data_IF_298650043281
#
_entry.id   IF_298650043281
#
_cell.length_a   1.000
_cell.length_b   1.000
_cell.length_c   1.000
_cell.angle_alpha   90.00
_cell.angle_beta   90.00
_cell.angle_gamma   90.00
#
_symmetry.space_group_name_H-M   'P 1'
#
loop_
_entity.id
_entity.type
_entity.pdbx_description
1 polymer ?
#
# COMPACT_ATOMS: atom_id res chain seq x y z
N UNK A 1 -15.61 6.83 -34.76
CA UNK A 1 -15.16 7.87 -33.95
C UNK A 1 -16.27 8.61 -32.79
N UNK A 2 -15.66 8.09 -31.71
CA UNK A 2 -15.98 7.91 -30.25
C UNK A 2 -15.50 8.26 -29.28
N UNK A 3 -15.55 9.77 -28.85
CA UNK A 3 -14.73 9.79 -27.26
C UNK A 3 -15.00 9.20 -26.03
N UNK A 4 -14.98 7.72 -25.78
CA UNK A 4 -14.69 7.38 -24.46
C UNK A 4 -13.31 7.93 -24.06
N UNK A 5 -13.84 8.26 -23.10
CA UNK A 5 -12.40 9.58 -22.37
C UNK A 5 -11.28 8.40 -22.20
N UNK A 6 -10.89 7.65 -23.40
CA UNK A 6 -9.24 7.27 -22.67
C UNK A 6 -8.36 7.39 -23.59
N UNK A 7 -8.69 8.56 -25.03
CA UNK A 7 -7.98 9.53 -24.87
C UNK A 7 -8.10 10.67 -24.58
N UNK A 8 -7.68 10.49 -23.04
CA UNK A 8 -7.35 12.04 -22.31
C UNK A 8 -5.91 12.58 -23.08
N UNK A 9 -5.61 13.64 -23.94
CA UNK A 9 -4.84 14.42 -23.73
C UNK A 9 -5.12 14.73 -22.25
N UNK A 10 -3.92 14.79 -21.84
CA UNK A 10 -3.79 14.97 -20.00
C UNK A 10 -4.19 16.64 -20.23
N UNK A 11 -5.56 16.86 -20.59
CA UNK A 11 -5.96 18.13 -19.89
C UNK A 11 -5.42 17.56 -18.06
N UNK A 12 -4.68 18.78 -17.84
CA UNK A 12 -3.71 19.20 -16.64
C UNK A 12 -4.85 19.31 -15.54
N UNK A 13 -6.11 19.39 -15.48
CA UNK A 13 -6.85 19.14 -14.04
C UNK A 13 -6.90 17.98 -13.81
N UNK A 14 -7.22 16.56 -14.73
CA UNK A 14 -7.49 15.22 -14.19
C UNK A 14 -6.09 14.62 -13.46
N UNK A 15 -4.84 14.67 -14.04
CA UNK A 15 -3.72 14.64 -13.87
C UNK A 15 -3.06 15.30 -12.13
N UNK A 16 -4.16 16.43 -12.49
CA UNK A 16 -3.18 17.28 -10.81
C UNK A 16 -4.71 16.34 -9.74
N UNK A 17 -5.61 16.12 -10.15
CA UNK A 17 -6.46 15.47 -8.86
C UNK A 17 -6.16 14.21 -8.70
N UNK A 18 -5.95 13.09 -9.81
CA UNK A 18 -5.20 12.09 -9.04
C UNK A 18 -3.53 12.25 -8.18
N UNK A 19 -2.75 13.37 -8.76
CA UNK A 19 -1.48 14.00 -8.15
C UNK A 19 -2.01 13.85 -6.49
N UNK A 20 -2.82 15.16 -6.35
CA UNK A 20 -3.74 15.32 -5.23
C UNK A 20 -4.07 14.46 -4.36
N UNK A 21 -4.84 13.56 -4.80
CA UNK A 21 -5.23 12.51 -3.90
C UNK A 21 -4.02 11.76 -3.66
N UNK A 22 -2.79 11.20 -4.35
CA UNK A 22 -1.17 10.91 -3.81
C UNK A 22 -0.81 11.39 -3.18
N UNK A 23 -0.48 12.72 -2.97
CA UNK A 23 0.00 13.63 -2.32
C UNK A 23 -0.70 13.56 -0.76
N UNK A 24 -1.90 13.85 -0.98
CA UNK A 24 -2.72 13.66 0.50
C UNK A 24 -2.89 12.01 0.90
N UNK A 25 -3.18 11.01 0.17
CA UNK A 25 -2.93 9.81 1.02
C UNK A 25 -1.47 9.49 1.43
N UNK A 26 0.01 9.80 0.80
CA UNK A 26 1.06 10.04 1.63
C UNK A 26 1.59 10.60 3.04
N UNK A 27 0.89 11.96 2.68
CA UNK A 27 0.36 13.09 4.15
C UNK A 27 0.09 11.97 5.30
N UNK A 28 -1.09 11.62 4.89
CA UNK A 28 -1.83 10.76 5.64
C UNK A 28 -0.76 9.75 6.27
N UNK A 29 -0.27 8.90 5.62
CA UNK A 29 0.24 7.27 5.51
C UNK A 29 1.82 8.36 6.84
N UNK A 30 2.45 9.26 6.56
CA UNK A 30 3.62 9.70 7.03
C UNK A 30 2.76 10.31 8.84
N UNK A 31 1.72 11.07 8.60
CA UNK A 31 1.41 11.88 9.53
C UNK A 31 0.51 11.24 10.54
N UNK A 32 -0.29 10.26 10.15
CA UNK A 32 -0.97 8.75 11.27
C UNK A 32 0.09 8.25 12.25
N UNK A 33 1.00 7.67 11.38
CA UNK A 33 1.63 6.93 12.41
C UNK A 33 2.85 7.88 13.76
N UNK A 34 3.46 9.21 12.94
CA UNK A 34 3.54 10.11 13.31
C UNK A 34 2.81 10.12 14.97
N UNK A 35 2.10 10.53 14.62
CA UNK A 35 1.23 11.27 15.68
C UNK A 35 0.82 10.23 16.19
N UNK A 36 0.71 9.26 16.46
CA UNK A 36 0.61 7.88 17.24
C UNK A 36 1.88 7.32 17.85
N UNK A 37 3.00 7.62 17.34
CA UNK A 37 4.11 7.69 18.23
C UNK A 37 4.52 8.56 19.31
N UNK A 38 4.05 9.42 18.77
CA UNK A 38 4.75 10.88 19.81
C UNK A 38 3.84 10.83 20.93
N UNK A 39 2.62 10.25 20.31
CA UNK A 39 1.06 10.17 21.79
C UNK A 39 1.82 8.81 22.63
N UNK A 40 2.98 8.13 21.98
CA UNK A 40 3.06 6.73 23.14
C UNK A 40 2.56 5.57 23.02
N UNK A 41 1.92 5.26 21.65
CA UNK A 41 0.75 4.69 21.87
C UNK A 41 1.57 2.95 22.08
N UNK A 42 0.60 1.88 21.89
CA UNK A 42 1.08 0.38 22.10
C UNK A 42 1.49 0.34 20.03
N UNK A 43 2.68 -0.72 20.31
CA UNK A 43 2.72 -1.22 19.08
C UNK A 43 1.53 -1.33 18.38
N UNK A 44 0.47 -2.27 18.67
CA UNK A 44 -0.84 -2.96 17.97
C UNK A 44 -1.60 -1.59 17.16
N UNK A 45 -1.49 -0.53 18.39
CA UNK A 45 -2.41 0.72 17.53
C UNK A 45 -1.54 1.74 16.60
N UNK A 46 -0.51 1.30 15.99
CA UNK A 46 -0.14 1.73 15.33
C UNK A 46 -0.11 1.10 13.68
N UNK A 47 -0.40 -0.22 13.99
CA UNK A 47 -0.54 -1.00 12.97
C UNK A 47 -2.26 -0.78 12.85
N UNK A 48 -3.32 -0.50 13.09
CA UNK A 48 -4.63 -0.25 13.30
C UNK A 48 -4.56 0.83 12.45
N UNK A 49 -3.86 2.53 13.21
CA UNK A 49 -4.40 3.81 12.52
C UNK A 49 -3.73 3.74 11.26
N UNK A 50 -2.76 2.86 10.72
CA UNK A 50 -2.38 2.71 9.11
C UNK A 50 -3.25 1.72 8.68
N UNK A 51 -3.93 0.94 9.09
CA UNK A 51 -4.29 -0.22 8.29
C UNK A 51 -5.83 0.62 7.96
N UNK A 52 -6.45 1.42 8.86
CA UNK A 52 -7.51 2.41 8.50
C UNK A 52 -7.33 3.32 7.88
N UNK A 53 -6.30 3.90 7.42
CA UNK A 53 -5.62 5.03 6.44
C UNK A 53 -5.83 4.17 5.17
N UNK A 54 -4.78 2.84 5.38
CA UNK A 54 -4.75 1.90 3.75
C UNK A 54 -6.49 1.82 3.42
N UNK A 55 -7.09 1.32 4.78
CA UNK A 55 -8.68 0.66 3.91
C UNK A 55 -9.39 1.91 3.54
N UNK A 56 -9.35 3.36 3.86
CA UNK A 56 -10.15 4.56 3.90
C UNK A 56 -9.80 4.64 2.15
N UNK A 57 -8.61 5.14 1.50
CA UNK A 57 -8.07 4.98 0.28
C UNK A 57 -8.11 4.25 -0.38
N UNK A 58 -7.77 2.51 0.01
CA UNK A 58 -8.59 1.56 -0.72
C UNK A 58 -9.94 1.70 -1.28
N UNK A 59 -10.82 1.85 -0.10
CA UNK A 59 -11.85 1.84 -0.56
C UNK A 59 -12.31 2.76 -1.72
N UNK A 60 -11.87 4.11 -1.58
CA UNK A 60 -12.24 5.04 -2.53
C UNK A 60 -11.43 4.84 -3.78
N UNK A 61 -10.03 4.18 -4.13
CA UNK A 61 -9.57 3.70 -5.30
C UNK A 61 -10.82 2.24 -5.86
N UNK A 62 -10.91 1.84 -4.91
CA UNK A 62 -11.82 0.51 -5.46
C UNK A 62 -13.17 0.88 -6.05
N UNK A 63 -13.95 2.25 -5.21
CA UNK A 63 -14.94 2.49 -5.89
C UNK A 63 -14.91 3.76 -7.04
N UNK A 64 -14.01 3.85 -7.08
CA UNK A 64 -13.37 4.89 -8.41
C UNK A 64 -13.04 3.87 -9.51
N UNK A 65 -12.61 2.62 -9.09
CA UNK A 65 -12.64 1.95 -10.24
C UNK A 65 -13.67 1.19 -11.01
N UNK A 66 -15.11 1.05 -9.56
CA UNK A 66 -16.37 0.20 -9.88
C UNK A 66 -16.72 1.28 -10.71
N UNK A 67 -16.75 2.64 -10.69
CA UNK A 67 -17.28 3.59 -11.55
C UNK A 67 -16.90 3.73 -12.84
N UNK A 68 -15.42 3.80 -12.81
CA UNK A 68 -14.80 3.69 -14.08
C UNK A 68 -15.31 1.93 -14.89
N UNK A 69 -15.55 0.81 -14.31
CA UNK A 69 -15.33 -0.04 -15.15
C UNK A 69 -17.07 -0.14 -15.80
N UNK A 70 -17.84 0.38 -15.03
CA UNK A 70 -19.52 0.51 -15.26
C UNK A 70 -19.57 1.04 -16.62
N UNK A 71 -18.89 2.17 -16.55
CA UNK A 71 -18.88 3.12 -18.42
C UNK A 71 -18.20 2.16 -19.76
N UNK A 72 -17.12 1.46 -19.09
CA UNK A 72 -16.50 0.69 -20.11
C UNK A 72 -17.38 -0.75 -20.43
N UNK A 73 -17.97 -1.68 -19.57
CA UNK A 73 -19.06 -2.91 -19.40
C UNK A 73 -19.90 -2.48 -20.82
N UNK A 74 -20.44 -1.35 -21.26
CA UNK A 74 -21.38 -1.40 -22.42
C UNK A 74 -20.48 -1.25 -23.72
N UNK A 75 -18.97 -1.39 -23.61
CA UNK A 75 -18.60 -0.59 -25.12
C UNK A 75 -17.36 -2.47 -24.98
N UNK A 76 -18.19 -3.55 -25.59
CA UNK A 76 -17.27 -4.75 -26.09
C UNK A 76 -15.86 -4.92 -25.80
N UNK A 77 -15.78 -6.18 -26.51
CA UNK A 77 -14.42 -7.13 -25.64
C UNK A 77 -12.91 -6.73 -26.09
N UNK A 78 -12.70 -5.42 -26.51
CA UNK A 78 -11.54 -4.77 -26.62
C UNK A 78 -10.86 -3.78 -25.66
N UNK A 79 -11.43 -4.30 -24.14
CA UNK A 79 -11.17 -3.85 -22.94
C UNK A 79 -9.87 -4.70 -21.87
N UNK A 80 -9.11 -6.04 -22.40
CA UNK A 80 -8.77 -6.75 -22.29
C UNK A 80 -7.28 -5.98 -21.17
N UNK A 81 -7.10 -5.24 -22.46
CA UNK A 81 -5.61 -4.39 -21.97
C UNK A 81 -5.82 -3.49 -20.95
N UNK A 82 -6.41 -3.26 -20.06
CA UNK A 82 -6.47 -2.07 -18.84
C UNK A 82 -6.12 -2.45 -17.50
N UNK A 83 -5.02 -3.46 -17.29
CA UNK A 83 -4.40 -3.85 -16.10
C UNK A 83 -4.00 -2.92 -15.04
N UNK A 84 -3.71 -2.03 -15.69
CA UNK A 84 -3.22 -1.07 -14.40
C UNK A 84 -4.34 -0.13 -13.72
N UNK A 85 -5.37 -0.37 -14.29
CA UNK A 85 -6.50 0.86 -13.75
C UNK A 85 -7.28 -0.48 -12.55
N UNK A 86 -7.43 -1.41 -12.96
CA UNK A 86 -7.73 -2.79 -11.74
C UNK A 86 -6.61 -2.96 -10.21
N UNK A 87 -5.42 -2.85 -11.13
CA UNK A 87 -4.81 -3.43 -9.76
C UNK A 87 -4.02 -2.41 -8.61
N UNK A 88 -4.40 -0.70 -8.91
CA UNK A 88 -4.35 -0.19 -7.96
C UNK A 88 -4.83 0.11 -6.72
N UNK A 89 -6.50 -0.49 -6.97
CA UNK A 89 -7.30 -0.09 -5.85
C UNK A 89 -7.57 -1.45 -4.79
N UNK A 90 -6.58 -3.00 -5.82
CA UNK A 90 -6.68 -3.67 -4.72
C UNK A 90 -5.45 -3.93 -4.35
N UNK A 91 -4.80 -3.51 -4.60
CA UNK A 91 -3.05 -3.22 -4.09
C UNK A 91 -3.42 -2.47 -2.86
N UNK A 92 -3.70 -1.06 -2.68
CA UNK A 92 -4.37 -0.62 -1.29
C UNK A 92 -4.75 -1.52 -0.51
N UNK A 93 -6.01 -1.86 -0.72
CA UNK A 93 -6.75 -2.92 0.24
C UNK A 93 -5.91 -3.66 0.96
N UNK A 94 -5.46 -4.67 -0.31
CA UNK A 94 -4.69 -5.88 0.54
C UNK A 94 -3.61 -5.62 1.62
N UNK A 95 -2.69 -4.02 1.36
CA UNK A 95 -1.57 -3.78 2.37
C UNK A 95 -2.49 -2.99 3.65
N UNK A 96 -3.72 -2.76 3.30
CA UNK A 96 -4.33 -2.43 4.56
C UNK A 96 -4.84 -3.58 5.51
N UNK A 97 -5.26 -4.68 4.82
CA UNK A 97 -5.60 -6.00 5.33
C UNK A 97 -4.41 -6.85 6.06
N UNK A 98 -3.23 -6.62 5.47
CA UNK A 98 -2.37 -7.55 5.81
C UNK A 98 -1.51 -5.99 6.97
N UNK A 99 -1.84 -5.25 7.43
CA UNK A 99 -1.60 -4.24 8.47
C UNK A 99 -2.59 -4.81 9.40
N UNK A 100 -3.98 -4.73 9.32
CA UNK A 100 -4.85 -5.51 9.81
C UNK A 100 -4.51 -6.63 10.94
N UNK A 101 -4.09 -7.46 10.46
CA UNK A 101 -3.90 -8.94 10.70
C UNK A 101 -2.72 -8.68 11.19
N UNK A 102 -1.42 -7.95 11.21
CA UNK A 102 -0.42 -8.05 12.28
C UNK A 102 -0.93 -7.00 13.39
N UNK A 103 -1.99 -5.78 12.99
CA UNK A 103 -2.28 -5.14 14.33
C UNK A 103 -2.76 -6.03 15.42
N UNK A 104 -3.92 -7.19 14.91
CA UNK A 104 -4.95 -8.04 15.64
C UNK A 104 -3.47 -9.40 16.48
N UNK A 105 -2.67 -9.82 15.60
CA UNK A 105 -1.89 -10.67 16.35
C UNK A 105 -1.03 -9.95 17.37
N UNK A 106 -0.37 -8.80 16.93
CA UNK A 106 -0.20 -7.95 18.45
C UNK A 106 -0.59 -7.06 19.06
N UNK A 107 -2.56 -6.97 18.88
CA UNK A 107 -2.80 -7.20 19.61
C UNK A 107 -3.11 -8.20 21.15
N UNK A 108 -3.48 -9.43 20.21
CA UNK A 108 -3.78 -10.57 20.88
C UNK A 108 -2.53 -10.97 21.88
N UNK A 109 -1.17 -10.78 21.48
CA UNK A 109 -0.14 -10.53 21.97
C UNK A 109 -0.01 -9.53 23.45
N UNK A 110 -0.35 -8.88 23.23
CA UNK A 110 -0.49 -7.60 24.37
C UNK A 110 -1.07 -7.52 25.26
N UNK A 111 -2.36 -8.32 24.77
CA UNK A 111 -3.54 -8.91 25.60
C UNK A 111 -3.17 -9.82 26.52
N UNK A 112 -2.91 -10.92 26.44
CA UNK A 112 -2.18 -12.13 26.61
C UNK A 112 -0.64 -11.87 27.53
N UNK A 113 -0.03 -10.72 27.52
CA UNK A 113 1.24 -10.59 28.37
C UNK A 113 2.03 -11.15 27.66
N UNK A 114 2.56 -12.04 26.47
CA UNK A 114 3.42 -12.49 25.91
C UNK A 114 4.38 -11.81 24.77
N UNK A 115 4.33 -10.83 24.83
CA UNK A 115 4.77 -9.30 23.87
C UNK A 115 6.14 -9.49 24.91
N UNK A 116 7.14 -9.70 24.24
CA UNK A 116 8.21 -9.64 25.08
C UNK A 116 9.20 -8.59 24.69
N UNK A 117 9.57 -8.06 23.36
CA UNK A 117 10.15 -7.06 23.10
C UNK A 117 9.52 -6.27 22.01
N UNK A 118 8.43 -5.27 22.72
CA UNK A 118 7.33 -4.06 22.46
C UNK A 118 8.21 -3.00 21.61
N UNK A 119 9.39 -2.69 22.06
CA UNK A 119 10.02 -1.69 21.16
C UNK A 119 11.14 -2.23 19.84
N UNK A 120 11.22 -3.39 19.66
CA UNK A 120 11.69 -3.97 18.32
C UNK A 120 10.32 -4.14 17.54
N UNK A 121 9.60 -4.19 17.93
CA UNK A 121 8.33 -4.45 17.36
C UNK A 121 7.47 -3.22 16.62
N UNK A 122 7.77 -2.29 17.28
CA UNK A 122 7.69 -0.45 16.88
C UNK A 122 8.77 -0.14 15.85
N UNK A 123 10.15 -1.22 15.98
CA UNK A 123 10.89 -0.76 14.59
C UNK A 123 10.90 -1.21 13.71
N UNK A 124 10.22 -2.39 13.60
CA UNK A 124 10.03 -3.32 12.45
C UNK A 124 9.03 -2.97 11.54
N UNK A 125 7.74 -2.42 12.51
CA UNK A 125 7.31 -1.87 11.90
C UNK A 125 7.13 -0.93 11.48
N UNK A 126 7.61 0.00 11.74
CA UNK A 126 8.58 1.47 11.18
C UNK A 126 8.95 1.32 10.08
N UNK A 127 9.92 -0.23 9.62
CA UNK A 127 10.93 -0.41 8.12
C UNK A 127 10.07 -0.92 7.62
N UNK A 128 8.73 -1.76 7.62
CA UNK A 128 7.95 -2.01 6.99
C UNK A 128 7.55 -1.03 5.87
N UNK A 129 6.33 0.07 7.31
CA UNK A 129 6.10 1.03 6.99
C UNK A 129 6.42 1.90 5.54
N UNK A 130 7.38 2.38 5.70
CA UNK A 130 8.73 3.12 5.00
C UNK A 130 8.93 1.94 3.74
N UNK A 131 9.08 0.86 3.87
CA UNK A 131 9.29 0.06 2.39
C UNK A 131 8.26 0.04 2.16
N UNK A 132 6.57 -0.09 2.61
CA UNK A 132 5.19 0.00 1.71
C UNK A 132 4.87 1.10 1.04
N UNK A 133 5.33 2.23 1.91
CA UNK A 133 5.00 3.28 1.38
C UNK A 133 5.78 4.10 0.04
N UNK A 134 7.36 3.54 -0.13
CA UNK A 134 8.15 2.92 -1.11
C UNK A 134 7.47 2.73 -2.31
N UNK A 135 7.21 1.05 -2.49
CA UNK A 135 6.51 0.65 -3.37
C UNK A 135 4.76 1.18 -3.28
N UNK A 136 4.29 1.90 -2.67
CA UNK A 136 2.85 2.44 -3.08
C UNK A 136 3.07 3.79 -4.20
N UNK A 137 4.40 4.42 -3.91
CA UNK A 137 4.05 5.30 -4.35
C UNK A 137 5.26 5.53 -5.75
N UNK A 138 6.03 4.17 -6.24
CA UNK A 138 6.29 3.54 -7.20
C UNK A 138 5.32 3.44 -8.60
N UNK A 139 4.46 2.36 -8.03
CA UNK A 139 2.79 2.21 -8.74
C UNK A 139 1.94 3.37 -9.27
N UNK A 140 1.96 4.50 -8.21
CA UNK A 140 1.97 5.98 -8.52
C UNK A 140 2.27 6.72 -9.83
N UNK A 141 3.61 6.61 -9.55
CA UNK A 141 4.60 7.58 -10.51
C UNK A 141 4.48 6.48 -12.08
N UNK A 142 4.19 5.35 -12.11
CA UNK A 142 4.18 4.55 -13.73
C UNK A 142 2.72 4.52 -14.21
N UNK A 143 1.91 4.64 -13.43
CA UNK A 143 0.35 5.00 -14.25
C UNK A 143 0.67 6.42 -14.66
N UNK A 144 0.99 7.60 -14.07
CA UNK A 144 0.94 9.06 -14.37
C UNK A 144 2.18 8.65 -16.20
N UNK A 145 2.79 8.33 -15.98
CA UNK A 145 3.75 8.33 -17.40
C UNK A 145 3.58 7.56 -17.94
N UNK A 146 2.68 6.50 -17.84
CA UNK A 146 1.85 5.44 -19.06
C UNK A 146 0.77 5.63 -19.11
N UNK A 147 0.16 7.07 -19.57
CA UNK A 147 -1.07 6.58 -20.49
C UNK A 147 -1.22 5.92 -21.28
N UNK A 148 -0.49 5.26 -22.23
CA UNK A 148 -0.32 4.17 -23.26
C UNK A 148 -0.12 2.86 -22.80
N UNK A 149 -0.74 2.09 -22.66
CA UNK A 149 -0.57 0.00 -22.43
C UNK A 149 1.17 0.58 -23.72
N UNK A 150 2.23 0.36 -23.02
CA UNK A 150 3.40 -0.14 -23.61
C UNK A 150 3.74 -1.70 -23.25
N UNK A 151 4.13 -2.38 -24.75
CA UNK A 151 4.72 -3.62 -24.24
C UNK A 151 6.47 -3.54 -23.46
N UNK A 152 6.05 -4.68 -22.59
CA UNK A 152 7.47 -4.54 -21.45
C UNK A 152 8.51 -4.08 -21.92
N UNK A 153 8.88 -4.54 -23.19
CA UNK A 153 10.58 -3.95 -23.84
C UNK A 153 10.72 -2.72 -24.33
N UNK A 154 9.38 -1.76 -24.43
CA UNK A 154 9.70 -0.50 -24.74
C UNK A 154 9.53 0.51 -23.72
N UNK A 155 10.03 0.07 -22.47
CA UNK A 155 10.06 1.11 -21.46
C UNK A 155 11.73 2.00 -21.82
N UNK A 156 10.78 3.67 -21.70
CA UNK A 156 12.20 4.44 -21.48
C UNK A 156 12.83 4.20 -20.33
N UNK A 157 14.13 4.84 -20.57
CA UNK A 157 15.46 4.25 -19.81
C UNK A 157 15.24 5.14 -17.94
N UNK A 158 14.08 6.39 -18.18
CA UNK A 158 13.59 6.81 -17.17
C UNK A 158 12.75 5.96 -16.30
N UNK A 159 12.27 5.33 -16.29
CA UNK A 159 11.34 4.10 -16.37
C UNK A 159 11.70 2.90 -15.51
N UNK A 160 12.99 2.66 -16.01
CA UNK A 160 13.92 1.92 -15.72
C UNK A 160 14.56 1.76 -14.20
N UNK A 161 14.53 2.72 -13.79
CA UNK A 161 15.62 3.66 -12.69
C UNK A 161 14.22 3.50 -11.34
N UNK A 162 13.22 3.92 -11.60
CA UNK A 162 11.70 3.90 -10.62
C UNK A 162 11.61 1.90 -10.39
N UNK A 163 11.32 1.12 -11.55
CA UNK A 163 11.71 0.03 -11.25
C UNK A 163 12.78 -0.54 -10.30
N UNK A 164 13.55 0.06 -10.46
CA UNK A 164 14.87 -1.27 -9.45
C UNK A 164 14.75 -0.85 -8.02
N UNK A 165 14.23 1.12 -7.90
CA UNK A 165 13.93 1.41 -6.77
C UNK A 165 12.48 0.58 -5.70
N UNK A 166 11.41 0.30 -6.92
CA UNK A 166 10.61 -0.21 -6.68
C UNK A 166 11.11 -1.81 -5.87
N UNK A 167 11.48 -2.52 -6.51
CA UNK A 167 12.42 -3.89 -6.37
C UNK A 167 13.38 -3.99 -5.01
N UNK A 168 13.73 -2.57 -5.13
CA UNK A 168 14.77 -2.52 -3.41
C UNK A 168 13.34 -2.39 -2.49
N UNK A 169 12.41 -1.81 -2.65
CA UNK A 169 11.38 -1.74 -1.47
C UNK A 169 10.66 -2.60 -1.24
N UNK A 170 10.48 -3.61 -2.30
CA UNK A 170 9.72 -4.75 -2.22
C UNK A 170 10.58 -5.86 -1.51
N UNK A 171 11.62 -6.10 -1.94
CA UNK A 171 12.70 -6.55 -0.93
C UNK A 171 12.69 -6.38 0.26
N UNK A 172 12.61 -5.10 1.13
CA UNK A 172 13.01 -4.90 2.28
C UNK A 172 11.52 -4.77 3.24
N UNK A 173 10.76 -4.70 2.30
CA UNK A 173 9.37 -5.02 3.03
C UNK A 173 9.14 -6.60 3.23
N UNK A 174 9.62 -7.87 2.43
CA UNK A 174 9.90 -8.68 2.82
C UNK A 174 10.66 -9.20 4.14
N UNK A 175 11.66 -8.62 3.88
CA UNK A 175 12.48 -9.11 4.86
C UNK A 175 12.08 -8.35 5.89
N UNK A 176 11.32 -7.80 6.05
CA UNK A 176 10.51 -6.66 7.33
C UNK A 176 9.15 -7.54 7.81
N UNK A 177 8.38 -8.00 7.05
CA UNK A 177 7.38 -9.05 7.04
C UNK A 177 8.25 -10.06 7.92
N UNK A 178 8.66 -11.39 7.27
CA UNK A 178 9.98 -12.04 7.99
C UNK A 178 10.28 -12.08 9.34
N UNK A 179 11.08 -10.83 9.42
CA UNK A 179 11.59 -10.07 10.81
C UNK A 179 10.38 -10.03 11.60
N UNK A 180 9.53 -9.74 11.47
CA UNK A 180 8.11 -8.92 12.10
C UNK A 180 7.71 -10.90 12.74
N UNK A 181 7.03 -11.62 11.68
CA UNK A 181 6.77 -12.78 11.79
C UNK A 181 7.40 -13.89 12.86
N UNK A 182 8.42 -13.47 12.69
CA UNK A 182 9.94 -14.61 13.34
C UNK A 182 10.05 -13.88 15.07
N UNK A 183 10.04 -12.49 15.00
CA UNK A 183 9.32 -12.20 16.54
C UNK A 183 8.38 -11.86 17.24
N UNK A 184 7.04 -12.42 16.36
CA UNK A 184 5.81 -12.59 17.21
C UNK A 184 5.68 -13.95 17.55
N UNK A 185 6.14 -14.75 16.83
CA UNK A 185 6.53 -16.73 17.17
C UNK A 185 7.37 -16.82 17.74
N UNK A 186 8.13 -16.01 18.23
CA UNK A 186 9.47 -16.69 19.31
C UNK A 186 8.35 -15.97 20.77
N UNK A 187 8.13 -14.71 20.27
CA UNK A 187 7.16 -14.21 21.65
C UNK A 187 6.36 -15.61 22.16
N UNK A 188 5.60 -15.81 21.14
CA UNK A 188 4.36 -17.06 21.75
C UNK A 188 5.29 -18.28 22.44
N UNK A 189 6.31 -18.74 21.54
CA UNK A 189 7.26 -19.84 21.84
C UNK A 189 7.58 -19.96 23.47
N UNK A 190 8.28 -18.57 23.32
CA UNK A 190 9.41 -18.19 24.61
C UNK A 190 8.20 -18.25 25.71
N UNK A 191 6.55 -17.49 25.83
CA UNK A 191 6.18 -17.38 26.79
C UNK A 191 5.93 -19.03 27.38
N UNK A 192 5.21 -20.02 26.04
CA UNK A 192 4.64 -21.40 26.11
C UNK A 192 5.68 -21.92 27.35
N UNK A 193 7.29 -22.01 26.48
CA UNK A 193 8.51 -22.44 27.80
C UNK A 193 8.90 -22.45 29.36
N UNK A 194 8.01 -20.76 29.78
CA UNK A 194 8.02 -20.24 31.14
C UNK A 194 7.08 -20.53 31.85
N UNK A 195 6.26 -21.89 31.46
CA UNK A 195 5.13 -22.49 32.19
C UNK A 195 5.48 -23.55 32.37
#
# INVERSE_FOLDING_TARGET
>A
MINVWFSGKCDNSSGAISLIYYAVCLLCLIVAPLLANIRGWKPAALFFAVAAVYAVFGAVSFAQMQIALSHVREAGPAYDDTYYVVSRGHFLWNIGIAMAVFGAITWIQTRFGAMLYPTLTKILFWVLHVALIGITSFQGVLAFVLSRPWRYFDYPDFIETYVQIGAWSGFLSQVAVIGLLCLLLWSIIAKSLIK
#
